data_IF_920318692210
#
_entry.id   IF_920318692210
#
_cell.length_a   1.000
_cell.length_b   1.000
_cell.length_c   1.000
_cell.angle_alpha   90.00
_cell.angle_beta   90.00
_cell.angle_gamma   90.00
#
_symmetry.space_group_name_H-M   'P 1'
#
loop_
_entity.id
_entity.type
_entity.pdbx_description
1 polymer ?
#
# COMPACT_ATOMS: atom_id res chain seq x y z
N UNK A 1 14.09 2.47 2.54
CA UNK A 1 12.68 1.32 2.30
C UNK A 1 13.11 0.48 1.82
N UNK A 2 12.71 -0.49 1.92
CA UNK A 2 12.56 -1.85 0.93
C UNK A 2 12.66 -2.13 -0.32
N UNK A 3 13.19 -3.01 -0.87
CA UNK A 3 12.90 -3.08 -2.64
C UNK A 3 11.25 -3.61 -2.72
N UNK A 4 11.00 -4.50 -1.39
CA UNK A 4 9.90 -5.27 -1.80
C UNK A 4 9.03 -3.99 -1.52
N UNK A 5 8.43 -3.46 -0.34
CA UNK A 5 8.00 -2.13 -0.03
C UNK A 5 7.68 -1.68 -1.46
N UNK A 6 8.77 -0.75 -2.17
CA UNK A 6 8.72 0.02 -2.95
C UNK A 6 8.22 -0.79 -4.13
N UNK A 7 8.57 -1.93 -4.84
CA UNK A 7 7.95 -2.83 -5.28
C UNK A 7 6.65 -2.97 -5.18
N UNK A 8 5.59 -3.09 -4.15
CA UNK A 8 4.36 -3.18 -3.70
C UNK A 8 3.75 -2.01 -3.78
N UNK A 9 4.49 -0.76 -3.61
CA UNK A 9 3.83 0.96 -3.64
C UNK A 9 3.64 0.91 -5.25
N UNK A 10 4.71 0.39 -5.99
CA UNK A 10 4.76 0.90 -7.51
C UNK A 10 3.32 0.06 -8.07
N UNK A 11 3.46 -1.30 -7.48
CA UNK A 11 2.09 -2.03 -7.71
C UNK A 11 0.58 -1.51 -7.55
N UNK A 12 0.62 -0.50 -6.80
CA UNK A 12 -0.66 -0.03 -6.25
C UNK A 12 -0.91 0.89 -7.56
N UNK A 13 0.25 1.50 -7.83
CA UNK A 13 0.35 2.91 -8.47
C UNK A 13 -0.30 2.28 -10.34
N UNK A 14 0.25 1.10 -10.81
CA UNK A 14 0.51 0.59 -11.72
C UNK A 14 -1.02 -0.21 -12.43
N UNK A 15 -2.05 -0.23 -11.20
CA UNK A 15 -2.96 -1.36 -11.22
C UNK A 15 -4.05 -0.22 -12.05
N UNK A 16 -4.61 -1.79 -13.15
CA UNK A 16 -5.65 -1.14 -14.21
C UNK A 16 -6.62 0.00 -13.98
N UNK A 17 -7.16 0.01 -12.57
CA UNK A 17 -8.50 0.55 -11.96
C UNK A 17 -8.09 1.45 -10.44
N UNK A 18 -8.54 2.22 -10.16
CA UNK A 18 -8.95 2.54 -9.35
C UNK A 18 -9.02 1.49 -7.87
N UNK A 19 -10.56 0.51 -8.43
CA UNK A 19 -10.74 0.14 -7.51
C UNK A 19 -9.35 -1.46 -7.06
N UNK A 20 -8.84 -1.67 -8.15
CA UNK A 20 -8.08 -2.78 -7.84
C UNK A 20 -6.76 -1.76 -7.17
N UNK A 21 -6.21 -0.46 -7.37
CA UNK A 21 -5.58 -0.10 -6.40
C UNK A 21 -5.86 -0.17 -4.99
N UNK A 22 -7.23 0.59 -4.92
CA UNK A 22 -7.41 0.31 -3.41
C UNK A 22 -7.58 -0.97 -2.87
N UNK A 23 -7.73 -2.13 -3.12
CA UNK A 23 -7.78 -3.42 -3.01
C UNK A 23 -6.11 -3.90 -2.84
N UNK A 24 -5.38 -3.62 -3.66
CA UNK A 24 -3.81 -3.92 -3.45
C UNK A 24 -3.42 -3.16 -1.74
N UNK A 25 -3.68 -1.73 -2.16
CA UNK A 25 -2.94 -1.48 -0.65
C UNK A 25 -4.12 -1.63 0.32
N UNK A 26 -5.20 -1.59 0.71
CA UNK A 26 -6.12 -2.66 1.74
C UNK A 26 -5.23 -4.34 2.28
N UNK A 27 -4.61 -4.80 1.19
CA UNK A 27 -4.10 -6.26 1.24
C UNK A 27 -2.61 -6.08 1.76
N UNK A 28 -1.60 -4.67 1.31
CA UNK A 28 -0.62 -4.01 1.95
C UNK A 28 -0.59 -4.27 3.02
N UNK A 29 -1.47 -3.29 3.43
CA UNK A 29 -1.59 -2.62 4.46
C UNK A 29 -1.99 -3.62 5.82
N UNK A 30 -2.45 -4.69 5.53
CA UNK A 30 -2.54 -5.82 6.66
C UNK A 30 -1.37 -6.31 6.51
N UNK A 31 -0.59 -6.78 5.32
CA UNK A 31 0.55 -6.97 5.62
C UNK A 31 1.21 -6.61 6.18
N UNK A 32 1.80 -5.48 6.13
CA UNK A 32 2.72 -4.69 6.73
C UNK A 32 2.48 -4.42 8.46
N UNK A 33 1.44 -4.39 8.78
CA UNK A 33 0.46 -4.19 10.00
C UNK A 33 1.22 -5.14 10.82
N UNK A 34 1.93 -6.22 11.10
CA UNK A 34 2.58 -7.19 11.71
C UNK A 34 4.10 -6.40 11.63
N UNK A 35 4.36 -6.47 10.53
CA UNK A 35 5.92 -6.29 10.73
C UNK A 35 6.15 -4.78 10.63
N UNK A 36 5.54 -4.07 10.02
CA UNK A 36 5.87 -2.87 10.07
C UNK A 36 4.68 -1.61 10.40
N UNK A 37 4.45 -1.87 11.49
CA UNK A 37 2.74 -1.31 12.04
C UNK A 37 3.04 0.66 11.48
N UNK A 38 4.23 1.14 11.73
CA UNK A 38 4.33 2.23 11.31
C UNK A 38 3.82 2.92 9.95
N UNK A 39 4.87 1.82 8.90
CA UNK A 39 4.48 1.38 7.44
C UNK A 39 2.75 1.45 7.16
N UNK A 40 2.53 0.92 7.65
CA UNK A 40 1.28 0.68 7.92
C UNK A 40 0.18 1.69 8.38
N UNK A 41 0.33 2.21 9.05
CA UNK A 41 -0.17 3.44 9.31
C UNK A 41 -0.02 4.47 8.58
N UNK A 42 1.22 4.65 8.02
CA UNK A 42 1.44 5.62 6.78
C UNK A 42 1.00 5.80 5.68
N UNK A 43 0.95 4.38 5.47
CA UNK A 43 -0.12 4.02 3.79
C UNK A 43 -1.34 4.63 4.11
N UNK A 44 -2.10 3.71 4.99
CA UNK A 44 -3.04 4.15 5.51
C UNK A 44 -3.69 5.50 5.32
N UNK A 45 -2.98 6.81 5.87
CA UNK A 45 -3.03 7.69 5.89
C UNK A 45 -3.08 8.90 5.04
N UNK A 46 -1.75 8.32 4.56
CA UNK A 46 -1.22 8.81 3.16
C UNK A 46 -1.70 8.42 1.83
N UNK A 47 -1.45 7.06 1.89
CA UNK A 47 -1.92 6.71 0.17
C UNK A 47 -3.62 6.31 0.02
N UNK A 48 -4.30 6.48 0.92
CA UNK A 48 -5.79 5.66 0.82
C UNK A 48 -6.20 7.13 0.13
N UNK A 49 -5.55 8.38 0.79
CA UNK A 49 -6.33 9.66 0.32
C UNK A 49 -6.12 9.65 -1.33
N UNK A 50 -4.58 9.58 -1.60
CA UNK A 50 -4.01 9.88 -2.91
C UNK A 50 -4.93 9.15 -4.17
N UNK A 51 -5.67 8.24 -3.50
CA UNK A 51 -6.73 7.56 -4.61
C UNK A 51 -7.68 8.05 -4.69
#
# INVERSE_FOLDING_TARGET
MSKEVAADIQAMFNAPDKKSSEQYLQVTIQKYARSAPRLSAWMEENLAEGF
#
